data_IF_947771185409
#
_entry.id   IF_947771185409
#
_cell.length_a   1.000
_cell.length_b   1.000
_cell.length_c   1.000
_cell.angle_alpha   90.00
_cell.angle_beta   90.00
_cell.angle_gamma   90.00
#
_symmetry.space_group_name_H-M   'P 1'
#
loop_
_entity.id
_entity.type
_entity.pdbx_description
1 polymer ?
#
# COMPACT_ATOMS: atom_id res chain seq x y z
N UNK A 1 -1.87 8.05 -6.16
CA UNK A 1 -3.15 8.94 -6.98
C UNK A 1 -2.81 9.80 -8.00
N UNK A 2 -3.35 9.13 -9.56
CA UNK A 2 -3.00 9.62 -10.54
C UNK A 2 -3.96 10.79 -10.44
N UNK A 3 -3.21 12.37 -10.22
CA UNK A 3 -4.00 13.50 -10.55
C UNK A 3 -4.19 13.42 -12.03
N UNK A 4 -5.31 13.82 -12.24
CA UNK A 4 -5.57 14.00 -14.02
C UNK A 4 -4.29 15.30 -14.24
N UNK A 5 -4.05 15.41 -15.70
CA UNK A 5 -3.29 16.20 -15.68
C UNK A 5 -4.30 17.48 -16.52
N UNK A 6 -3.92 18.49 -16.12
CA UNK A 6 -4.15 19.69 -16.24
C UNK A 6 -6.04 20.09 -17.21
N UNK A 7 -6.72 19.06 -17.68
CA UNK A 7 -8.11 19.18 -18.01
C UNK A 7 -8.94 19.27 -16.94
N UNK A 8 -9.45 20.16 -17.04
CA UNK A 8 -11.05 20.33 -16.09
C UNK A 8 -12.06 18.81 -16.07
N UNK A 9 -11.50 17.74 -14.89
CA UNK A 9 -11.54 17.15 -14.46
C UNK A 9 -12.48 16.75 -13.25
N UNK A 10 -13.89 16.35 -13.32
CA UNK A 10 -14.71 15.92 -12.05
C UNK A 10 -14.42 15.08 -11.54
N UNK A 11 -13.15 14.40 -12.00
CA UNK A 11 -12.68 12.67 -11.17
C UNK A 11 -11.84 12.91 -9.94
N UNK A 12 -11.89 12.91 -9.13
CA UNK A 12 -10.74 12.90 -7.51
C UNK A 12 -9.48 12.10 -8.01
N UNK A 13 -9.93 10.89 -8.19
CA UNK A 13 -9.21 9.81 -8.52
C UNK A 13 -9.44 9.23 -9.48
N UNK A 14 -7.77 8.43 -9.79
CA UNK A 14 -8.22 7.49 -11.40
C UNK A 14 -7.67 6.58 -11.11
N UNK A 15 -7.42 5.30 -11.04
CA UNK A 15 -6.88 4.48 -9.84
C UNK A 15 -7.41 2.99 -9.99
N UNK A 16 -7.04 2.18 -10.34
CA UNK A 16 -6.99 0.67 -10.01
C UNK A 16 -6.86 -0.37 -9.08
N UNK A 17 -5.87 0.86 -8.42
CA UNK A 17 -4.78 -0.20 -7.00
C UNK A 17 -4.61 1.43 -6.17
N UNK A 18 -4.68 1.04 -4.71
CA UNK A 18 -4.69 2.09 -4.28
C UNK A 18 -3.05 1.94 -3.68
N UNK A 19 -2.36 0.85 -3.53
CA UNK A 19 -1.43 0.13 -3.16
C UNK A 19 -0.51 -1.09 -3.22
N UNK A 20 0.62 -1.45 -3.10
CA UNK A 20 1.25 -2.57 -2.96
C UNK A 20 1.38 -3.08 -1.48
N UNK A 21 0.67 -4.20 -0.96
CA UNK A 21 0.73 -4.86 0.13
C UNK A 21 1.74 -6.23 0.13
N UNK A 22 2.50 -6.38 1.42
CA UNK A 22 3.25 -7.41 1.50
C UNK A 22 3.14 -7.59 2.47
N UNK A 23 3.20 -9.06 2.73
CA UNK A 23 3.15 -9.87 4.22
C UNK A 23 4.03 -10.97 4.34
N UNK A 24 5.49 -10.30 5.11
CA UNK A 24 6.34 -10.83 4.97
C UNK A 24 6.32 -12.40 5.89
N UNK A 25 7.65 -13.21 5.32
CA UNK A 25 7.71 -14.20 6.23
C UNK A 25 7.71 -13.94 7.60
N UNK A 26 8.48 -13.06 7.91
CA UNK A 26 8.13 -12.71 9.48
C UNK A 26 7.15 -12.32 10.26
N UNK A 27 5.63 -12.08 9.35
CA UNK A 27 4.95 -11.47 9.80
C UNK A 27 4.53 -10.89 9.86
N UNK A 28 5.59 -9.51 8.87
CA UNK A 28 5.36 -7.87 9.02
C UNK A 28 4.33 -7.88 7.69
N UNK A 29 3.60 -6.61 7.80
CA UNK A 29 2.77 -6.11 7.06
C UNK A 29 3.54 -4.44 6.14
N UNK A 30 3.76 -4.74 5.02
CA UNK A 30 3.93 -3.50 4.41
C UNK A 30 3.26 -3.05 3.20
N UNK A 31 2.60 -1.64 3.71
CA UNK A 31 2.19 -0.80 2.69
C UNK A 31 2.48 0.49 2.00
N UNK A 32 2.42 0.21 0.48
CA UNK A 32 3.00 0.86 -0.01
C UNK A 32 2.26 2.11 -1.19
N UNK A 33 1.89 3.04 -0.53
CA UNK A 33 0.70 3.67 -1.74
C UNK A 33 1.42 3.96 -2.97
N UNK A 34 0.24 3.68 -4.31
CA UNK A 34 1.37 3.83 -5.41
C UNK A 34 1.18 5.42 -5.39
N UNK A 35 1.94 5.96 -6.61
CA UNK A 35 2.41 7.26 -6.81
C UNK A 35 2.28 7.20 -8.25
N UNK A 36 2.06 8.32 -9.02
CA UNK A 36 2.61 8.63 -10.34
C UNK A 36 3.47 9.37 -10.36
N UNK A 37 5.24 8.93 -10.53
CA UNK A 37 6.02 9.97 -10.63
C UNK A 37 6.65 10.60 -11.69
N UNK A 38 7.60 11.32 -11.75
CA UNK A 38 7.64 12.69 -12.81
C UNK A 38 8.59 11.46 -13.38
N UNK A 39 9.44 10.71 -12.58
CA UNK A 39 10.20 10.11 -13.79
C UNK A 39 10.27 8.03 -13.20
N UNK A 40 10.28 7.38 -14.05
CA UNK A 40 10.92 5.56 -13.87
C UNK A 40 10.97 5.72 -12.14
N UNK A 41 10.42 4.85 -11.37
CA UNK A 41 10.39 4.70 -9.93
C UNK A 41 10.38 2.87 -9.76
N UNK A 42 11.81 3.04 -9.41
CA UNK A 42 11.86 1.41 -8.71
C UNK A 42 12.01 1.21 -7.13
N UNK A 43 10.99 0.61 -6.92
CA UNK A 43 11.25 0.59 -5.31
C UNK A 43 11.14 -1.03 -4.64
N UNK A 44 12.68 -1.30 -3.98
CA UNK A 44 12.44 -3.03 -3.98
C UNK A 44 12.50 -3.43 -1.99
N UNK A 45 11.40 -4.07 -2.59
CA UNK A 45 11.22 -4.51 -0.38
C UNK A 45 11.59 -6.02 -0.74
N UNK A 46 12.63 -6.73 0.36
CA UNK A 46 13.83 -7.24 0.51
C UNK A 46 12.73 -8.49 1.70
N UNK A 47 12.62 -9.29 1.45
CA UNK A 47 11.87 -10.41 2.10
C UNK A 47 12.08 -11.91 1.62
N UNK A 48 11.78 -12.62 2.72
CA UNK A 48 12.44 -13.78 2.80
C UNK A 48 10.90 -14.88 3.12
N UNK A 49 10.71 -15.77 2.19
CA UNK A 49 9.09 -16.71 2.15
C UNK A 49 8.53 -15.73 2.12
N UNK A 50 7.55 -14.64 1.41
CA UNK A 50 6.77 -13.94 1.69
C UNK A 50 5.35 -14.51 1.58
N UNK A 51 4.18 -14.57 2.61
CA UNK A 51 3.13 -15.73 2.85
C UNK A 51 2.23 -14.49 1.70
N UNK A 52 2.09 -13.60 1.45
CA UNK A 52 1.43 -13.04 0.26
C UNK A 52 2.11 -11.50 -0.22
N UNK A 53 1.60 -10.97 -1.26
CA UNK A 53 1.97 -10.07 -1.71
C UNK A 53 0.75 -9.43 -2.65
N UNK A 54 0.38 -8.12 -3.15
CA UNK A 54 -0.44 -7.82 -4.27
C UNK A 54 -0.28 -6.38 -4.80
N UNK A 55 -1.41 -5.90 -5.48
CA UNK A 55 -2.26 -4.79 -5.41
C UNK A 55 -3.43 -4.61 -5.24
N UNK A 56 -3.60 -3.79 -4.13
CA UNK A 56 -5.23 -3.53 -3.68
C UNK A 56 -5.88 -2.00 -3.78
N UNK A 57 -7.00 -2.44 -3.92
CA UNK A 57 -7.92 -1.14 -4.46
C UNK A 57 -8.93 -1.46 -2.79
N UNK A 58 -8.41 -0.08 -2.04
CA UNK A 58 -8.84 -0.13 -1.03
C UNK A 58 -10.36 1.28 -0.71
N UNK A 59 -10.05 2.34 -1.82
CA UNK A 59 -10.73 3.27 -2.37
C UNK A 59 -12.02 2.46 -2.68
N UNK A 60 -13.49 2.42 -2.33
CA UNK A 60 -14.21 1.46 -3.23
C UNK A 60 -15.50 2.41 -2.82
N UNK A 61 -15.21 3.48 -2.58
CA UNK A 61 -16.67 4.59 -2.77
C UNK A 61 -16.82 5.22 -4.00
N UNK A 62 -17.61 5.18 -4.72
CA UNK A 62 -17.94 5.56 -5.84
C UNK A 62 -17.55 7.04 -6.32
N UNK A 63 -18.38 7.92 -4.99
CA UNK A 63 -17.95 9.13 -5.29
C UNK A 63 -16.42 9.65 -4.92
N UNK A 64 -15.26 8.77 -4.48
CA UNK A 64 -13.63 9.17 -4.96
C UNK A 64 -13.66 8.97 -6.85
N UNK A 65 -14.27 8.05 -7.22
CA UNK A 65 -14.02 8.21 -9.02
C UNK A 65 -14.74 8.91 -9.75
N UNK A 66 -16.26 9.30 -9.77
CA UNK A 66 -17.43 9.58 -10.29
C UNK A 66 -16.93 9.07 -11.55
N UNK A 67 -16.55 8.05 -11.82
CA UNK A 67 -16.54 7.67 -13.37
C UNK A 67 -17.52 5.93 -13.75
N UNK A 68 -18.86 6.41 -14.70
CA UNK A 68 -19.69 5.63 -14.70
C UNK A 68 -19.28 4.37 -15.77
N UNK A 69 -18.34 4.85 -16.51
CA UNK A 69 -17.37 4.05 -17.51
C UNK A 69 -16.32 3.05 -17.08
N UNK A 70 -15.68 3.53 -16.55
CA UNK A 70 -14.54 2.39 -15.87
C UNK A 70 -14.73 1.70 -14.84
N UNK A 71 -15.97 2.57 -14.18
CA UNK A 71 -16.27 1.39 -12.59
C UNK A 71 -14.83 1.18 -11.52
N UNK A 72 -14.18 2.45 -11.66
CA UNK A 72 -12.46 1.97 -10.80
C UNK A 72 -12.73 1.44 -9.33
N UNK A 73 -14.46 1.93 -8.62
CA UNK A 73 -15.05 1.44 -7.59
C UNK A 73 -14.90 -0.28 -7.22
N UNK A 74 -15.39 -0.67 -8.37
CA UNK A 74 -15.83 -2.03 -8.43
C UNK A 74 -14.24 -3.00 -9.03
N UNK A 75 -12.71 -2.62 -8.99
CA UNK A 75 -11.71 -3.22 -9.68
C UNK A 75 -11.23 -3.83 -8.35
N UNK A 76 -10.88 -5.55 -9.03
CA UNK A 76 -10.86 -6.01 -7.64
C UNK A 76 -9.25 -5.66 -7.60
N UNK A 77 -9.13 -5.86 -5.98
CA UNK A 77 -7.38 -6.32 -5.80
C UNK A 77 -6.74 -7.92 -6.43
N UNK A 78 -5.36 -7.69 -6.41
CA UNK A 78 -5.07 -8.87 -6.75
C UNK A 78 -4.18 -9.19 -5.66
N UNK A 79 -4.01 -10.41 -5.37
CA UNK A 79 -3.33 -11.07 -4.69
C UNK A 79 -2.75 -12.13 -4.52
N UNK A 80 -1.08 -12.05 -4.42
CA UNK A 80 -0.34 -13.83 -4.36
C UNK A 80 0.24 -14.19 -3.41
N UNK A 81 -0.69 -15.08 -3.47
CA UNK A 81 -0.31 -16.25 -2.22
C UNK A 81 0.95 -17.24 -2.57
N UNK A 82 2.16 -17.42 -2.31
CA UNK A 82 3.27 -18.01 -2.26
C UNK A 82 2.87 -19.75 -2.11
N UNK A 83 2.74 -20.67 -2.84
CA UNK A 83 2.79 -22.12 -2.48
C UNK A 83 4.26 -22.69 -1.98
N UNK A 84 4.20 -23.13 -0.71
CA UNK A 84 6.00 -23.28 -0.38
C UNK A 84 6.76 -22.26 -0.02
N UNK A 85 7.45 -22.43 -0.12
CA UNK A 85 8.99 -21.70 0.13
C UNK A 85 9.76 -21.32 -1.07
N UNK A 86 9.47 -19.54 -1.12
CA UNK A 86 10.57 -19.47 -2.03
C UNK A 86 11.96 -18.14 -1.90
N UNK A 87 11.93 -18.70 -0.49
CA UNK A 87 13.34 -17.96 -0.46
C UNK A 87 13.46 -16.69 -0.24
N UNK A 88 14.82 -16.25 0.14
CA UNK A 88 14.89 -14.63 -0.09
C UNK A 88 14.85 -14.23 -1.71
N UNK A 89 14.21 -12.69 -1.74
CA UNK A 89 14.48 -12.18 -2.59
C UNK A 89 14.05 -10.67 -2.66
N UNK A 90 13.14 -10.45 -3.83
CA UNK A 90 12.76 -8.89 -3.35
C UNK A 90 11.36 -9.06 -3.89
N UNK A 91 10.29 -8.14 -3.39
CA UNK A 91 9.11 -7.78 -4.28
C UNK A 91 9.45 -6.32 -4.90
N UNK A 92 9.46 -6.52 -5.78
CA UNK A 92 9.87 -4.95 -7.09
C UNK A 92 8.88 -4.26 -7.36
N UNK A 93 8.51 -2.67 -6.89
CA UNK A 93 7.52 -1.97 -7.94
C UNK A 93 8.12 -1.38 -8.60
N UNK A 94 7.74 -1.39 -9.85
CA UNK A 94 8.05 -0.35 -10.95
C UNK A 94 6.86 0.56 -10.99
N UNK A 95 7.18 1.61 -11.09
CA UNK A 95 5.74 3.54 -11.44
C UNK A 95 6.58 3.75 -12.62
N UNK A 96 6.07 3.58 -13.71
CA UNK A 96 5.87 4.29 -15.32
C UNK A 96 5.52 5.50 -15.27
N UNK A 97 6.06 6.64 -15.28
CA UNK A 97 5.30 7.89 -15.29
C UNK A 97 4.35 8.04 -16.59
N UNK A 98 2.76 8.39 -16.39
CA UNK A 98 1.74 8.49 -17.30
C UNK A 98 1.26 9.47 -17.75
N UNK A 99 0.68 9.74 -18.54
CA UNK A 99 -0.26 11.68 -18.32
C UNK A 99 -1.41 11.45 -18.39
N UNK A 100 -2.17 10.23 -18.63
CA UNK A 100 -3.64 9.50 -18.21
C UNK A 100 -3.44 8.10 -17.59
N UNK A 101 -4.33 7.63 -18.04
CA UNK A 101 -4.94 6.40 -17.29
C UNK A 101 -4.62 5.36 -18.22
N UNK A 102 -4.99 5.60 -19.59
CA UNK A 102 -4.78 4.81 -21.11
C UNK A 102 -3.84 4.05 -20.92
N UNK A 103 -2.60 4.08 -19.85
CA UNK A 103 -1.21 3.24 -19.80
C UNK A 103 -1.36 2.67 -18.99
N UNK A 104 -1.10 1.22 -18.65
CA UNK A 104 -0.86 0.93 -17.50
C UNK A 104 0.35 0.76 -17.11
N UNK A 105 0.72 1.20 -16.05
CA UNK A 105 2.27 1.80 -15.73
C UNK A 105 2.50 1.69 -14.17
N UNK A 106 1.88 0.53 -13.71
CA UNK A 106 2.38 -0.46 -12.73
C UNK A 106 2.83 -1.77 -12.88
N UNK A 107 3.45 -2.11 -12.43
CA UNK A 107 4.43 -3.51 -12.35
C UNK A 107 4.77 -3.75 -11.17
N UNK A 108 4.37 -4.84 -10.88
CA UNK A 108 4.97 -5.56 -9.20
C UNK A 108 5.00 -7.06 -9.44
N UNK A 109 6.68 -7.22 -9.21
CA UNK A 109 6.73 -9.17 -9.49
C UNK A 109 7.14 -9.08 -8.07
N UNK A 110 7.79 -10.41 -7.98
CA UNK A 110 8.62 -11.14 -7.44
C UNK A 110 10.07 -11.47 -8.44
N UNK A 111 11.33 -11.26 -7.37
CA UNK A 111 12.99 -11.59 -8.06
C UNK A 111 13.38 -11.93 -6.92
N UNK A 112 13.73 -13.60 -7.12
CA UNK A 112 14.63 -13.88 -6.21
C UNK A 112 15.96 -14.02 -6.08
N UNK A 113 17.01 -13.61 -4.77
CA UNK A 113 17.94 -13.39 -5.18
C UNK A 113 19.20 -14.40 -5.78
N UNK A 114 18.65 -15.91 -5.83
CA UNK A 114 19.21 -16.64 -6.11
C UNK A 114 18.57 -17.31 -7.79
N UNK A 115 19.23 -17.21 -8.66
CA UNK A 115 18.54 -17.64 -10.04
C UNK A 115 19.63 -18.84 -10.17
N UNK A 116 18.16 -19.77 -10.66
CA UNK A 116 19.10 -21.24 -11.03
C UNK A 116 20.49 -21.05 -12.28
N UNK A 117 21.57 -21.93 -12.47
CA UNK A 117 22.13 -21.92 -13.15
C UNK A 117 21.91 -22.08 -14.59
N UNK A 118 22.19 -21.47 -15.76
CA UNK A 118 21.64 -21.14 -16.87
C UNK A 118 21.14 -22.66 -17.46
N UNK A 119 19.54 -22.98 -18.12
CA UNK A 119 19.54 -24.19 -18.62
C UNK A 119 19.01 -24.67 -17.37
N UNK A 120 18.65 -24.30 -16.17
CA UNK A 120 17.81 -25.33 -14.91
C UNK A 120 16.46 -24.52 -14.80
N UNK A 121 15.64 -25.21 -14.07
CA UNK A 121 14.29 -25.03 -14.38
C UNK A 121 14.40 -23.96 -13.21
N UNK A 122 13.27 -22.96 -13.42
CA UNK A 122 12.94 -21.96 -12.24
C UNK A 122 11.73 -22.14 -12.04
N UNK A 123 11.18 -22.84 -10.87
CA UNK A 123 9.59 -23.25 -10.89
C UNK A 123 9.09 -22.44 -9.68
N UNK A 124 7.46 -21.66 -9.72
CA UNK A 124 7.29 -20.97 -8.68
C UNK A 124 5.44 -21.38 -8.59
N UNK A 125 4.87 -22.10 -7.41
CA UNK A 125 3.69 -22.36 -7.41
C UNK A 125 2.99 -21.16 -6.60
N UNK A 126 2.05 -20.82 -7.12
CA UNK A 126 0.98 -19.40 -6.46
C UNK A 126 -0.09 -19.79 -6.72
N UNK A 127 -0.81 -18.88 -5.78
CA UNK A 127 -2.82 -18.77 -5.87
C UNK A 127 -2.41 -17.28 -6.00
N UNK A 128 -3.45 -17.08 -7.01
CA UNK A 128 -3.80 -15.73 -7.56
C UNK A 128 -5.49 -15.76 -7.27
N UNK A 129 -5.17 -14.52 -6.42
CA UNK A 129 -6.78 -14.36 -5.65
C UNK A 129 -6.98 -12.87 -5.76
N UNK A 130 -8.58 -12.95 -6.80
CA UNK A 130 -9.26 -11.61 -7.33
C UNK A 130 -10.56 -11.15 -6.13
N UNK A 131 -10.21 -10.12 -5.18
CA UNK A 131 -11.13 -10.21 -4.21
C UNK A 131 -11.65 -8.56 -3.89
N UNK A 132 -12.75 -8.30 -3.56
CA UNK A 132 -13.30 -7.09 -3.35
C UNK A 132 -12.60 -6.67 -1.82
N UNK A 133 -12.60 -7.97 -1.07
CA UNK A 133 -12.71 -8.11 0.52
C UNK A 133 -11.14 -8.08 1.06
N UNK A 134 -10.61 -6.93 1.30
CA UNK A 134 -8.92 -7.67 2.03
C UNK A 134 -9.05 -7.63 3.54
N UNK A 135 -10.37 -7.80 3.73
CA UNK A 135 -10.35 -8.46 5.15
C UNK A 135 -10.44 -10.34 4.93
N UNK A 136 -10.61 -10.71 3.90
CA UNK A 136 -10.27 -11.85 3.60
C UNK A 136 -8.89 -12.48 3.41
N UNK A 137 -8.14 -11.75 3.57
CA UNK A 137 -6.26 -11.69 3.14
C UNK A 137 -5.54 -11.81 4.14
N UNK A 138 -6.37 -11.23 5.06
CA UNK A 138 -5.94 -11.38 6.97
C UNK A 138 -6.30 -12.60 7.72
N UNK A 139 -5.64 -12.79 8.99
CA UNK A 139 -5.72 -13.40 9.84
C UNK A 139 -7.24 -13.03 10.58
N UNK A 140 -8.28 -13.92 10.73
CA UNK A 140 -9.45 -13.72 11.63
C UNK A 140 -9.54 -12.75 12.88
N UNK A 141 -8.38 -13.00 13.38
CA UNK A 141 -8.55 -12.67 14.92
C UNK A 141 -7.51 -11.01 15.13
N UNK A 142 -6.69 -10.63 13.61
CA UNK A 142 -5.94 -9.47 13.51
C UNK A 142 -6.42 -8.53 13.43
N UNK A 143 -5.91 -7.34 12.95
CA UNK A 143 -6.20 -6.02 12.95
C UNK A 143 -5.21 -5.53 11.86
N UNK A 144 -5.33 -4.26 10.39
CA UNK A 144 -4.41 -3.88 9.72
C UNK A 144 -4.94 -2.19 9.67
N UNK A 145 -3.58 -2.02 8.63
CA UNK A 145 -3.76 -0.48 8.30
C UNK A 145 -5.24 -0.21 7.46
N UNK A 146 -6.16 0.33 7.50
CA UNK A 146 -7.22 0.86 6.80
C UNK A 146 -6.79 1.74 5.71
N UNK A 147 -5.68 3.36 6.31
CA UNK A 147 -5.80 4.21 5.65
C UNK A 147 -4.46 5.22 6.36
N UNK A 148 -3.67 5.46 5.84
CA UNK A 148 -2.79 6.63 6.13
C UNK A 148 -3.45 8.03 5.74
N UNK A 149 -3.15 8.70 6.03
CA UNK A 149 -3.24 10.42 5.96
C UNK A 149 -2.52 10.59 6.42
N UNK A 150 -1.67 11.80 5.29
CA UNK A 150 -0.27 12.65 5.08
C UNK A 150 -0.85 13.90 5.13
N UNK A 151 -0.02 14.88 6.07
CA UNK A 151 -0.31 16.50 6.20
C UNK A 151 1.07 17.07 6.71
N UNK A 152 1.14 18.34 6.21
CA UNK A 152 2.63 19.03 7.34
C UNK A 152 1.91 19.10 8.53
N UNK A 153 3.04 18.64 9.57
CA UNK A 153 3.15 19.31 10.67
C UNK A 153 2.66 20.79 10.70
N UNK A 154 2.35 21.16 12.11
CA UNK A 154 2.14 22.46 12.27
C UNK A 154 2.90 22.75 13.87
N UNK A 155 2.88 24.29 14.10
CA UNK A 155 3.09 24.81 15.73
C UNK A 155 1.92 25.17 15.80
N UNK A 156 1.42 24.90 16.61
CA UNK A 156 -0.10 25.97 17.36
C UNK A 156 0.87 26.81 18.10
N UNK A 157 -0.04 28.45 17.26
CA UNK A 157 0.54 29.23 17.39
C UNK A 157 -0.67 30.32 18.60
N UNK A 158 -0.37 31.12 19.68
CA UNK A 158 -1.56 31.62 20.70
C UNK A 158 -2.66 32.09 19.80
N UNK A 159 -2.43 32.71 18.45
CA UNK A 159 -3.79 33.63 17.76
C UNK A 159 -4.60 32.35 16.84
N UNK A 160 -4.42 31.28 17.32
CA UNK A 160 -5.26 30.42 16.83
C UNK A 160 -4.37 29.86 14.84
N UNK A 161 -3.79 30.62 14.31
CA UNK A 161 -3.28 30.61 13.22
C UNK A 161 -2.12 29.38 13.20
N UNK A 162 -2.45 28.18 12.61
CA UNK A 162 -1.48 27.16 12.78
C UNK A 162 -0.43 27.31 11.03
N UNK A 163 0.74 26.87 11.49
CA UNK A 163 2.05 27.40 10.46
C UNK A 163 2.55 26.42 10.30
N UNK A 164 3.57 25.58 9.10
CA UNK A 164 4.26 24.54 8.80
C UNK A 164 5.38 24.33 9.62
N UNK A 165 5.58 23.33 10.57
CA UNK A 165 7.30 23.35 11.38
C UNK A 165 8.32 22.52 10.52
N UNK A 166 7.72 22.35 8.93
CA UNK A 166 8.22 21.42 8.42
C UNK A 166 8.67 19.67 8.78
N UNK A 167 8.08 19.62 9.29
CA UNK A 167 7.72 18.44 10.12
C UNK A 167 6.09 17.84 8.84
N UNK A 168 6.50 16.23 8.67
CA UNK A 168 5.38 15.65 8.21
C UNK A 168 4.42 14.54 9.65
N UNK A 169 3.48 15.15 9.53
CA UNK A 169 2.82 14.39 9.99
C UNK A 169 2.07 13.52 9.15
N UNK A 170 1.49 12.54 9.86
CA UNK A 170 0.53 10.88 9.22
C UNK A 170 -0.20 10.52 10.52
N UNK A 171 -1.65 10.61 10.09
CA UNK A 171 -2.98 9.50 10.75
C UNK A 171 -3.09 8.08 10.25
N UNK A 172 -2.67 7.36 10.71
CA UNK A 172 -2.74 5.93 10.92
C UNK A 172 -4.15 5.32 11.20
N UNK A 173 -4.75 4.78 10.43
CA UNK A 173 -5.98 4.44 10.79
C UNK A 173 -6.04 2.64 11.06
N UNK A 174 -6.79 2.05 11.95
CA UNK A 174 -6.49 0.52 11.81
C UNK A 174 -8.25 0.14 11.77
N UNK A 175 -8.22 -1.03 11.03
CA UNK A 175 -9.83 -1.19 11.95
C UNK A 175 -8.99 -3.14 11.62
N UNK A 176 -9.60 -3.99 12.48
CA UNK A 176 -10.49 -5.73 12.15
C UNK A 176 -10.79 -5.88 13.33
N UNK A 177 -10.87 -7.60 13.52
CA UNK A 177 -12.16 -7.80 14.94
C UNK A 177 -11.40 -7.96 16.14
N UNK A 178 -9.75 -7.51 15.95
CA UNK A 178 -8.98 -7.55 17.11
C UNK A 178 -9.24 -6.32 17.87
N UNK A 179 -9.38 -5.33 17.34
CA UNK A 179 -9.85 -3.93 17.44
C UNK A 179 -11.04 -3.95 17.99
N UNK A 180 -12.17 -4.52 17.00
CA UNK A 180 -13.67 -3.76 17.44
C UNK A 180 -13.98 -4.76 18.69
N UNK A 181 -12.79 -6.21 19.04
CA UNK A 181 -14.16 -6.53 20.23
C UNK A 181 -13.30 -6.15 21.36
N UNK A 182 -12.38 -4.96 21.29
CA UNK A 182 -11.88 -4.01 22.84
C UNK A 182 -12.47 -3.82 23.54
N UNK A 183 -12.57 -3.71 24.90
CA UNK A 183 -13.34 -2.58 25.79
C UNK A 183 -13.27 -1.19 25.16
N UNK A 184 -14.20 -0.54 25.63
CA UNK A 184 -13.39 1.41 25.02
C UNK A 184 -12.95 1.58 26.00
N UNK A 185 -12.62 1.07 26.86
CA UNK A 185 -11.21 1.72 27.96
C UNK A 185 -9.93 0.77 28.02
N UNK A 186 -9.71 0.04 26.74
CA UNK A 186 -8.64 -0.68 26.93
C UNK A 186 -7.67 -0.08 26.13
N UNK A 187 -6.15 -0.23 26.92
CA UNK A 187 -5.18 0.15 27.05
C UNK A 187 -4.72 -0.30 25.68
N UNK A 188 -4.77 0.55 24.76
CA UNK A 188 -3.55 0.43 23.46
C UNK A 188 -2.50 1.17 22.95
N UNK A 189 -1.35 0.48 23.30
CA UNK A 189 0.07 1.35 22.69
C UNK A 189 -0.06 1.63 21.26
N UNK A 190 0.52 2.53 21.00
CA UNK A 190 1.36 2.48 19.67
C UNK A 190 3.00 2.61 19.88
N UNK A 191 3.67 2.07 18.70
CA UNK A 191 5.12 1.66 18.61
C UNK A 191 5.25 2.61 17.43
N UNK A 192 6.25 3.40 17.30
CA UNK A 192 7.13 4.23 15.93
C UNK A 192 8.10 3.92 15.64
N UNK A 193 8.59 3.83 14.80
CA UNK A 193 10.10 3.73 14.71
C UNK A 193 10.08 4.51 13.41
N UNK A 194 11.62 5.26 13.07
CA UNK A 194 12.06 5.80 12.21
C UNK A 194 13.31 5.22 11.40
N UNK A 195 13.97 5.28 10.65
CA UNK A 195 15.45 5.61 9.55
C UNK A 195 16.21 7.03 10.17
N UNK A 196 17.21 6.20 10.07
CA UNK A 196 18.50 7.37 10.29
C UNK A 196 18.34 8.55 9.73
N UNK A 197 17.86 8.83 8.93
CA UNK A 197 17.21 10.12 8.06
C UNK A 197 15.88 10.66 8.48
N UNK A 198 15.58 10.73 9.21
CA UNK A 198 14.31 10.76 9.93
C UNK A 198 14.16 11.23 11.58
N UNK A 199 13.49 12.11 12.36
CA UNK A 199 13.57 12.28 13.55
C UNK A 199 11.78 12.34 14.12
N UNK A 200 11.97 11.47 14.95
CA UNK A 200 10.43 10.80 16.19
C UNK A 200 10.27 12.46 16.89
N UNK A 201 8.65 13.04 16.33
CA UNK A 201 8.87 14.42 17.00
C UNK A 201 7.82 14.42 18.15
N UNK A 202 6.49 13.44 17.22
CA UNK A 202 5.32 13.57 18.15
C UNK A 202 4.95 11.74 17.94
N UNK A 203 3.98 11.21 19.04
CA UNK A 203 3.65 10.08 18.92
C UNK A 203 2.31 9.77 19.68
#
# INVERSE_FOLDING_TARGET
>A
ANQPSNVLNYRRELHDSSGLAIHAGNGEWIWRPLNNPKHLSVSNFSVENPQGFGLLQRGRDFSHYEDLDDRYDKHPSAWIEPKGDWGKGTVDLVEIPTADETNDNIVVFWNPEKLPEPGQPLDFAYRLHWTMDEASLHAPDSAWVKQTLRSTGDVKQSNLIRQPDGSVAYLVDFEGPSLAALPADADVRSQVSVGDNAELVEN
#
